data_IF_381252351346
#
_entry.id   IF_381252351346
#
_cell.length_a   1.000
_cell.length_b   1.000
_cell.length_c   1.000
_cell.angle_alpha   90.00
_cell.angle_beta   90.00
_cell.angle_gamma   90.00
#
_symmetry.space_group_name_H-M   'P 1'
#
loop_
_entity.id
_entity.type
_entity.pdbx_description
1 polymer ?
#
# COMPACT_ATOMS: atom_id res chain seq x y z
N UNK A 1 10.60 -2.37 -45.13
CA UNK A 1 10.91 -3.11 -44.18
C UNK A 1 12.81 -2.48 -43.89
N UNK A 2 13.50 -2.95 -44.75
CA UNK A 2 15.20 -2.39 -44.09
C UNK A 2 15.14 -0.96 -43.27
N UNK A 3 14.57 0.04 -43.27
CA UNK A 3 14.06 0.95 -42.42
C UNK A 3 14.08 0.55 -40.98
N UNK A 4 13.02 -0.36 -41.05
CA UNK A 4 12.57 -0.95 -39.40
C UNK A 4 13.78 -1.32 -38.61
N UNK A 5 14.07 -2.33 -39.79
CA UNK A 5 15.28 -3.56 -39.44
C UNK A 5 16.46 -2.27 -38.75
N UNK A 6 16.81 -1.00 -39.60
CA UNK A 6 17.92 -0.51 -38.75
C UNK A 6 17.36 -0.06 -37.67
N UNK A 7 16.32 0.54 -37.78
CA UNK A 7 15.54 1.53 -36.51
C UNK A 7 15.35 0.36 -35.23
N UNK A 8 15.20 -1.07 -35.59
CA UNK A 8 15.17 -1.76 -34.36
C UNK A 8 16.42 -2.29 -33.56
N UNK A 9 17.83 -2.05 -34.40
CA UNK A 9 18.89 -2.21 -34.18
C UNK A 9 19.43 -1.26 -33.60
N UNK A 10 19.27 -0.02 -33.51
CA UNK A 10 19.52 1.23 -32.82
C UNK A 10 18.49 1.21 -31.44
N UNK A 11 17.62 0.93 -31.19
CA UNK A 11 16.54 1.09 -30.05
C UNK A 11 16.46 -0.10 -29.40
N UNK A 12 16.41 -1.18 -29.89
CA UNK A 12 16.51 -2.57 -29.04
C UNK A 12 17.70 -2.82 -27.80
N UNK A 13 18.28 -1.90 -27.17
CA UNK A 13 19.08 -1.78 -26.11
C UNK A 13 18.29 -1.42 -24.27
N UNK A 14 19.53 -1.68 -23.77
CA UNK A 14 19.15 -1.08 -22.17
C UNK A 14 18.03 0.14 -21.80
N UNK A 15 18.02 1.15 -22.93
CA UNK A 15 17.03 2.38 -22.75
C UNK A 15 15.63 2.25 -23.15
N UNK A 16 15.79 1.01 -23.79
CA UNK A 16 14.34 0.48 -24.43
C UNK A 16 13.61 0.20 -23.03
N UNK A 17 12.41 0.72 -22.48
CA UNK A 17 11.61 0.54 -21.63
C UNK A 17 10.61 -0.14 -22.35
N UNK A 18 9.31 -0.01 -23.00
CA UNK A 18 8.69 -1.05 -23.36
C UNK A 18 8.76 -1.26 -25.49
N UNK A 19 7.81 -1.98 -26.04
CA UNK A 19 7.22 -2.14 -27.51
C UNK A 19 6.25 -2.71 -27.24
N UNK A 20 5.61 -2.25 -27.63
CA UNK A 20 4.03 -2.88 -28.17
C UNK A 20 3.51 -2.79 -29.30
N UNK A 21 3.30 -3.66 -30.01
CA UNK A 21 2.42 -3.87 -31.29
C UNK A 21 0.80 -4.60 -31.23
N UNK A 22 0.41 -3.61 -31.84
CA UNK A 22 -0.93 -3.17 -31.54
C UNK A 22 -1.67 -2.81 -33.26
N UNK A 23 -2.93 -3.09 -33.30
CA UNK A 23 -3.54 -2.57 -34.84
C UNK A 23 -3.33 -3.81 -35.53
N UNK A 24 -3.84 -5.19 -35.54
CA UNK A 24 -3.78 -6.08 -35.94
C UNK A 24 -4.57 -6.10 -37.62
N UNK A 25 -3.75 -6.97 -38.46
CA UNK A 25 -4.26 -7.00 -39.83
C UNK A 25 -5.25 -8.16 -40.29
N UNK A 26 -5.79 -9.18 -39.29
CA UNK A 26 -6.81 -10.05 -39.73
C UNK A 26 -7.37 -9.60 -37.40
N UNK A 27 -8.90 -9.81 -37.61
CA UNK A 27 -9.35 -10.09 -36.84
C UNK A 27 -9.25 -11.66 -35.91
N UNK A 28 -9.03 -12.42 -36.13
CA UNK A 28 -8.65 -13.47 -35.76
C UNK A 28 -7.21 -13.88 -35.29
N UNK A 29 -6.88 -13.85 -34.50
CA UNK A 29 -4.86 -14.18 -34.24
C UNK A 29 -4.30 -13.16 -32.64
N UNK A 30 -3.68 -12.92 -33.00
CA UNK A 30 -2.46 -12.16 -32.14
C UNK A 30 -3.30 -10.58 -32.06
N UNK A 31 -3.76 -10.21 -31.15
CA UNK A 31 -4.30 -9.13 -30.80
C UNK A 31 -3.48 -8.11 -30.05
N UNK A 32 -1.91 -7.98 -29.68
CA UNK A 32 -1.21 -7.41 -29.47
C UNK A 32 -0.16 -8.53 -28.68
N UNK A 33 0.61 -7.47 -28.55
CA UNK A 33 2.61 -8.17 -27.96
C UNK A 33 2.69 -7.08 -27.51
N UNK A 34 3.34 -7.11 -26.15
CA UNK A 34 3.99 -6.38 -25.40
C UNK A 34 5.57 -6.86 -24.74
N UNK A 35 6.45 -5.94 -25.30
CA UNK A 35 7.70 -6.43 -25.31
C UNK A 35 8.25 -5.55 -24.15
N UNK A 36 9.35 -6.14 -23.09
CA UNK A 36 9.92 -5.25 -22.54
C UNK A 36 11.44 -5.85 -22.00
N UNK A 37 13.00 -5.31 -22.30
CA UNK A 37 13.89 -6.13 -21.82
C UNK A 37 14.51 -6.61 -20.37
N UNK A 38 14.98 -7.56 -20.33
CA UNK A 38 15.14 -8.69 -19.33
C UNK A 38 16.63 -8.94 -19.35
N UNK A 39 17.37 -8.95 -18.29
CA UNK A 39 18.61 -9.67 -17.95
C UNK A 39 18.50 -10.96 -18.04
N UNK A 40 18.85 -11.87 -18.34
CA UNK A 40 19.25 -13.19 -18.01
C UNK A 40 20.53 -13.76 -18.06
N UNK A 41 20.76 -14.12 -16.70
CA UNK A 41 22.48 -15.14 -16.78
C UNK A 41 23.33 -13.58 -17.40
N UNK A 42 22.87 -11.88 -16.88
CA UNK A 42 24.10 -11.49 -17.53
C UNK A 42 23.48 -10.81 -18.57
N UNK A 43 22.91 -11.31 -19.66
CA UNK A 43 22.64 -10.84 -20.85
C UNK A 43 21.27 -10.52 -21.09
N UNK A 44 21.72 -9.10 -21.76
CA UNK A 44 20.40 -8.19 -22.23
C UNK A 44 19.31 -9.29 -23.17
N UNK A 45 18.16 -10.08 -23.08
CA UNK A 45 17.25 -10.10 -23.62
C UNK A 45 15.88 -9.12 -23.91
N UNK A 46 14.92 -9.95 -24.77
CA UNK A 46 13.92 -9.42 -24.61
C UNK A 46 12.68 -9.93 -24.08
N UNK A 47 11.76 -9.78 -23.32
CA UNK A 47 10.29 -10.87 -22.68
C UNK A 47 9.01 -10.12 -23.86
N UNK A 48 8.49 -11.32 -24.47
CA UNK A 48 7.22 -10.81 -25.40
C UNK A 48 6.44 -11.58 -24.95
N UNK A 49 5.42 -10.77 -24.29
CA UNK A 49 3.80 -11.19 -24.21
C UNK A 49 2.83 -11.33 -25.12
N UNK A 50 2.63 -12.10 -25.57
CA UNK A 50 1.77 -12.71 -26.63
C UNK A 50 -0.11 -12.81 -26.31
N UNK A 51 -0.85 -11.96 -26.71
CA UNK A 51 -2.31 -11.70 -26.20
C UNK A 51 -3.29 -12.28 -27.48
N UNK A 52 -3.74 -13.44 -27.46
CA UNK A 52 -4.28 -14.11 -28.49
C UNK A 52 -5.76 -14.49 -27.51
N UNK A 53 -6.89 -13.90 -27.83
CA UNK A 53 -8.24 -13.80 -27.59
C UNK A 53 -8.30 -14.09 -25.63
N UNK A 54 -8.47 -15.28 -25.09
CA UNK A 54 -8.64 -15.61 -23.08
C UNK A 54 -7.09 -15.90 -23.44
N UNK A 55 -6.13 -15.86 -24.00
CA UNK A 55 -4.66 -16.65 -23.61
C UNK A 55 -4.07 -15.81 -23.70
N UNK A 56 -2.83 -16.18 -22.94
CA UNK A 56 -1.44 -15.05 -22.35
C UNK A 56 -0.53 -15.90 -22.52
N UNK A 57 0.49 -15.75 -23.36
CA UNK A 57 1.71 -16.48 -24.06
C UNK A 57 3.44 -15.62 -23.61
N UNK A 58 4.13 -16.70 -23.04
CA UNK A 58 5.29 -15.46 -22.48
C UNK A 58 6.71 -16.48 -23.55
N UNK A 59 7.28 -15.77 -23.91
CA UNK A 59 8.64 -15.90 -24.83
C UNK A 59 9.79 -15.02 -24.79
N UNK A 60 10.55 -15.47 -24.79
CA UNK A 60 12.21 -14.34 -24.12
C UNK A 60 12.97 -14.84 -25.84
N UNK A 61 13.90 -13.71 -26.48
CA UNK A 61 14.45 -13.58 -27.03
C UNK A 61 16.14 -12.54 -26.74
N UNK A 62 17.27 -13.26 -27.53
CA UNK A 62 18.17 -12.39 -27.50
C UNK A 62 17.94 -11.56 -28.42
N UNK A 63 18.38 -10.18 -28.75
CA UNK A 63 18.58 -9.45 -29.34
C UNK A 63 18.30 -9.40 -31.16
N UNK A 64 19.10 -10.21 -31.36
CA UNK A 64 19.02 -10.25 -32.84
C UNK A 64 17.46 -11.11 -33.35
N UNK A 65 17.43 -12.19 -32.58
CA UNK A 65 15.85 -13.08 -32.41
C UNK A 65 14.89 -11.99 -32.21
N UNK A 66 14.95 -11.29 -31.48
CA UNK A 66 14.04 -10.05 -30.92
C UNK A 66 13.29 -9.37 -32.65
N UNK A 67 14.38 -8.82 -32.71
CA UNK A 67 14.34 -8.07 -34.09
C UNK A 67 13.83 -8.72 -35.26
N UNK A 68 14.42 -10.00 -35.61
CA UNK A 68 13.80 -10.83 -36.47
C UNK A 68 12.07 -10.96 -35.94
N UNK A 69 11.93 -11.60 -34.96
CA UNK A 69 10.64 -11.53 -34.48
C UNK A 69 9.66 -10.30 -35.02
N UNK A 70 10.05 -9.19 -34.13
CA UNK A 70 9.64 -7.93 -34.66
C UNK A 70 9.29 -7.67 -35.68
N UNK A 71 9.64 -8.06 -36.70
CA UNK A 71 9.89 -7.89 -38.38
C UNK A 71 8.95 -8.76 -39.04
N UNK A 72 8.79 -9.64 -38.40
CA UNK A 72 7.72 -11.11 -38.93
C UNK A 72 6.59 -10.53 -38.23
N UNK A 73 6.39 -10.12 -36.88
CA UNK A 73 4.99 -9.68 -36.40
C UNK A 73 4.83 -8.32 -37.37
N UNK A 74 5.35 -7.50 -37.58
CA UNK A 74 5.25 -6.05 -38.56
C UNK A 74 4.09 -6.62 -39.69
N UNK A 75 5.15 -7.42 -40.53
CA UNK A 75 4.87 -8.18 -41.80
C UNK A 75 3.30 -9.03 -42.16
N UNK A 76 2.92 -9.58 -40.50
CA UNK A 76 1.98 -10.54 -41.05
C UNK A 76 1.01 -10.09 -39.96
N UNK A 77 1.20 -9.56 -38.66
CA UNK A 77 0.32 -9.72 -37.69
C UNK A 77 -0.49 -8.06 -37.72
N UNK A 78 0.81 -7.46 -37.13
CA UNK A 78 0.03 -5.63 -36.65
C UNK A 78 0.86 -4.70 -37.97
N UNK A 79 -0.23 -3.32 -37.77
CA UNK A 79 0.15 -2.25 -38.44
C UNK A 79 1.01 -1.26 -37.71
N UNK A 80 0.68 -1.93 -36.43
CA UNK A 80 1.41 -0.16 -35.88
C UNK A 80 2.21 -0.98 -34.41
N UNK A 81 4.05 0.04 -34.45
CA UNK A 81 4.37 -0.56 -33.03
C UNK A 81 4.37 0.87 -32.54
N UNK A 82 4.92 1.18 -31.19
CA UNK A 82 4.43 1.71 -30.40
C UNK A 82 6.36 1.36 -29.40
N UNK A 83 7.34 2.29 -29.00
CA UNK A 83 8.02 1.97 -28.36
C UNK A 83 8.59 3.04 -27.56
N UNK A 84 8.47 2.91 -26.26
CA UNK A 84 9.18 3.95 -25.22
C UNK A 84 10.68 3.31 -24.75
N UNK A 85 11.24 4.69 -24.99
CA UNK A 85 12.70 4.90 -24.23
C UNK A 85 12.92 5.65 -23.21
N UNK A 86 13.88 5.36 -22.42
CA UNK A 86 14.18 7.03 -20.97
C UNK A 86 14.05 8.23 -21.74
N UNK A 87 14.34 8.56 -23.06
CA UNK A 87 14.13 9.71 -23.53
C UNK A 87 13.68 10.04 -24.74
N UNK A 88 12.57 9.28 -24.88
CA UNK A 88 11.56 9.53 -26.16
C UNK A 88 10.61 8.43 -26.87
N UNK A 89 9.34 8.98 -26.91
CA UNK A 89 8.57 7.95 -27.52
C UNK A 89 8.31 8.12 -29.20
N UNK A 90 8.36 6.64 -29.45
CA UNK A 90 8.30 6.60 -30.81
C UNK A 90 7.32 5.86 -31.84
N UNK A 91 6.52 6.05 -32.79
CA UNK A 91 5.56 5.77 -33.57
C UNK A 91 5.97 5.03 -34.25
N UNK A 92 5.96 3.54 -34.95
CA UNK A 92 5.78 3.16 -36.40
C UNK A 92 4.73 2.60 -37.09
N UNK A 93 4.01 3.37 -38.18
CA UNK A 93 2.69 2.91 -38.83
C UNK A 93 3.72 2.27 -40.04
N UNK A 94 2.37 1.16 -40.21
CA UNK A 94 2.80 0.38 -41.18
C UNK A 94 1.91 0.41 -42.20
N UNK A 95 1.94 0.79 -43.52
CA UNK A 95 0.70 0.42 -44.38
C UNK A 95 0.21 -0.68 -44.70
N UNK A 96 -1.30 -1.00 -45.56
CA UNK A 96 -1.04 -2.15 -46.31
C UNK A 96 -0.55 -2.41 -47.46
N UNK A 97 1.04 -1.47 -48.38
CA UNK A 97 1.50 -1.55 -49.29
C UNK A 97 3.09 -1.61 -48.46
N UNK A 98 3.38 -2.00 -46.82
CA UNK A 98 4.56 -2.13 -46.43
C UNK A 98 5.44 -0.90 -46.35
N UNK A 99 4.63 0.21 -47.08
CA UNK A 99 5.78 1.87 -46.73
C UNK A 99 5.20 1.83 -45.14
N UNK A 100 6.31 1.90 -44.47
CA UNK A 100 6.55 2.40 -42.99
C UNK A 100 6.58 4.12 -42.49
N UNK A 101 6.19 4.69 -41.48
CA UNK A 101 6.24 5.93 -41.19
C UNK A 101 6.77 5.90 -39.72
N UNK A 102 7.71 6.68 -39.28
CA UNK A 102 8.38 6.75 -38.35
C UNK A 102 7.57 8.26 -37.76
N UNK A 103 7.67 8.62 -36.25
CA UNK A 103 7.66 9.35 -35.81
C UNK A 103 7.67 9.57 -34.10
N UNK A 104 8.62 10.60 -33.92
CA UNK A 104 9.75 10.93 -32.60
C UNK A 104 9.13 11.88 -31.76
N UNK A 105 8.69 11.61 -30.22
CA UNK A 105 8.55 12.29 -29.58
C UNK A 105 9.39 12.53 -28.81
N UNK A 106 10.52 13.54 -28.44
CA UNK A 106 10.95 13.25 -27.07
C UNK A 106 10.92 13.78 -25.54
N UNK A 107 10.62 12.80 -24.85
CA UNK A 107 10.25 13.44 -23.63
C UNK A 107 11.30 13.87 -22.45
N UNK A 108 10.95 14.35 -21.77
CA UNK A 108 11.24 14.93 -20.92
C UNK A 108 11.86 13.87 -19.66
N UNK A 109 13.24 13.84 -19.23
CA UNK A 109 13.20 12.75 -18.59
C UNK A 109 12.89 12.89 -17.02
N UNK A 110 11.43 11.39 -17.10
CA UNK A 110 10.58 11.66 -15.88
C UNK A 110 11.98 11.12 -14.60
N UNK A 111 12.25 12.15 -13.56
CA UNK A 111 13.60 12.33 -12.66
C UNK A 111 12.09 10.90 -11.76
N UNK A 112 12.37 9.71 -11.65
CA UNK A 112 11.88 9.63 -11.15
C UNK A 112 12.29 7.35 -11.45
N UNK A 113 13.56 6.67 -11.20
CA UNK A 113 13.88 5.49 -10.88
C UNK A 113 14.11 4.72 -11.89
N UNK A 114 15.11 4.43 -12.19
CA UNK A 114 15.94 3.35 -13.08
C UNK A 114 15.43 2.12 -12.84
N UNK A 115 14.50 1.48 -14.09
CA UNK A 115 13.99 0.67 -14.07
C UNK A 115 14.59 -0.72 -14.16
N UNK A 116 15.30 -1.53 -13.28
CA UNK A 116 16.22 -2.20 -13.07
C UNK A 116 15.55 -3.21 -14.32
N UNK A 117 16.55 -3.89 -15.00
CA UNK A 117 16.31 -4.53 -16.75
C UNK A 117 16.49 -6.27 -16.29
N UNK A 118 16.60 -6.48 -14.46
CA UNK A 118 16.92 -7.66 -13.91
C UNK A 118 15.50 -8.50 -13.94
N UNK A 119 16.08 -9.51 -14.63
CA UNK A 119 14.93 -10.61 -14.54
C UNK A 119 13.71 -10.81 -13.39
N UNK A 120 14.36 -10.46 -12.13
CA UNK A 120 13.81 -9.93 -10.86
C UNK A 120 13.52 -8.70 -10.72
N UNK A 121 12.24 -8.12 -11.24
CA UNK A 121 12.71 -6.83 -10.32
C UNK A 121 12.75 -6.47 -8.80
N UNK A 122 13.87 -6.05 -8.73
CA UNK A 122 14.29 -5.88 -7.10
C UNK A 122 13.08 -5.23 -6.81
N UNK A 123 12.18 -5.71 -6.07
CA UNK A 123 11.77 -4.83 -5.07
C UNK A 123 12.00 -3.62 -4.49
N UNK A 124 12.00 -2.35 -4.66
CA UNK A 124 12.38 -1.60 -4.32
C UNK A 124 11.94 -1.22 -2.93
N UNK A 125 12.78 -2.06 -1.55
CA UNK A 125 12.25 -1.80 -0.32
C UNK A 125 12.52 -0.12 -0.01
N UNK A 126 11.81 0.20 1.08
CA UNK A 126 12.30 1.12 1.99
C UNK A 126 13.50 1.11 2.78
N UNK A 127 13.48 0.42 3.44
CA UNK A 127 14.48 -0.67 4.46
C UNK A 127 15.29 -1.47 3.28
N UNK A 128 16.37 -1.11 2.65
CA UNK A 128 17.24 -1.81 1.99
C UNK A 128 18.07 -2.84 2.89
N UNK A 129 17.76 -4.12 1.92
CA UNK A 129 19.00 -5.13 1.96
C UNK A 129 20.14 -4.60 1.50
N UNK A 130 21.04 -5.20 3.11
CA UNK A 130 22.31 -5.56 3.08
C UNK A 130 22.97 -3.89 3.75
N UNK A 131 22.40 -3.42 4.24
CA UNK A 131 22.10 -2.18 5.07
C UNK A 131 21.36 -2.50 6.41
N UNK A 132 22.69 -3.17 7.51
CA UNK A 132 22.19 -2.95 8.70
C UNK A 132 21.33 -2.26 9.55
N UNK A 133 20.28 -2.43 9.82
CA UNK A 133 19.32 -1.39 10.86
C UNK A 133 19.28 -2.08 12.28
N UNK A 134 19.33 -1.42 13.51
CA UNK A 134 19.74 -1.67 15.14
C UNK A 134 18.34 -2.75 15.11
N UNK A 135 17.48 -2.35 14.85
CA UNK A 135 16.03 -3.25 15.46
C UNK A 135 15.80 -3.91 14.75
N UNK A 136 16.38 -4.40 13.11
CA UNK A 136 15.88 -5.35 12.15
C UNK A 136 16.59 -6.73 12.81
N UNK A 137 18.27 -6.14 13.36
CA UNK A 137 18.90 -7.15 13.61
C UNK A 137 18.49 -7.87 14.81
N UNK A 138 18.18 -7.23 16.05
CA UNK A 138 17.46 -7.28 17.10
C UNK A 138 16.29 -8.14 17.11
N UNK A 139 15.71 -7.77 15.88
CA UNK A 139 14.42 -8.95 15.56
C UNK A 139 14.49 -10.15 14.86
N UNK A 140 15.77 -10.22 14.53
CA UNK A 140 16.17 -11.40 14.07
C UNK A 140 15.88 -11.54 12.58
N UNK A 141 15.35 -10.50 11.73
CA UNK A 141 15.05 -10.14 10.74
C UNK A 141 16.11 -9.93 9.55
N UNK A 142 17.06 -8.96 10.01
CA UNK A 142 18.33 -8.91 9.42
C UNK A 142 19.78 -10.15 10.21
N UNK A 143 20.75 -10.48 9.60
CA UNK A 143 22.06 -10.48 10.52
C UNK A 143 22.60 -9.15 10.31
N UNK A 144 23.59 -9.07 11.46
CA UNK A 144 24.60 -7.82 11.66
C UNK A 144 25.24 -7.71 10.49
N UNK A 145 25.32 -8.24 9.40
CA UNK A 145 26.31 -7.50 7.90
C UNK A 145 24.90 -7.09 7.04
N UNK A 146 23.49 -7.13 7.59
CA UNK A 146 22.41 -6.51 7.21
C UNK A 146 21.48 -7.15 5.78
N UNK A 147 21.73 -8.70 6.05
CA UNK A 147 21.06 -9.72 5.14
C UNK A 147 20.24 -10.30 5.63
N UNK A 148 19.08 -10.15 4.86
CA UNK A 148 17.74 -10.58 5.43
C UNK A 148 17.60 -11.88 5.80
N UNK A 149 17.45 -12.61 6.37
CA UNK A 149 17.38 -13.97 7.01
C UNK A 149 15.99 -14.73 6.53
N UNK A 150 16.25 -14.89 5.58
CA UNK A 150 15.04 -16.11 5.00
C UNK A 150 14.37 -16.43 5.48
N UNK A 151 13.99 -17.00 6.16
CA UNK A 151 13.10 -17.16 7.42
C UNK A 151 12.02 -16.24 7.72
N UNK A 152 12.94 -15.09 7.67
CA UNK A 152 12.00 -14.04 8.24
C UNK A 152 11.91 -12.89 6.93
N UNK A 153 12.03 -13.03 6.23
CA UNK A 153 11.60 -12.53 4.81
C UNK A 153 10.33 -11.90 4.44
N UNK A 154 9.01 -12.83 5.03
CA UNK A 154 7.75 -11.82 5.07
C UNK A 154 7.87 -10.96 6.23
N UNK A 155 8.25 -10.73 7.32
CA UNK A 155 8.46 -9.79 8.35
C UNK A 155 8.78 -8.77 7.73
N UNK A 156 9.62 -8.74 6.84
CA UNK A 156 10.71 -7.66 6.39
C UNK A 156 10.06 -6.83 4.90
N UNK A 157 9.10 -8.20 4.48
CA UNK A 157 7.92 -7.20 3.11
C UNK A 157 7.02 -6.86 4.38
N UNK A 158 6.49 -7.44 5.13
CA UNK A 158 4.98 -6.33 6.14
C UNK A 158 6.04 -5.10 6.48
N UNK A 159 7.01 -5.04 7.20
CA UNK A 159 7.60 -3.98 7.81
C UNK A 159 7.74 -2.94 6.61
N UNK A 160 8.10 -3.03 5.27
CA UNK A 160 8.62 -2.10 4.33
C UNK A 160 7.20 -1.66 3.66
N UNK A 161 6.05 -2.80 3.67
CA UNK A 161 4.53 -2.02 3.03
C UNK A 161 4.03 -1.08 3.85
N UNK A 162 4.30 -1.72 5.16
CA UNK A 162 3.69 -0.75 6.23
C UNK A 162 4.03 0.97 6.16
N UNK A 163 5.53 0.62 6.26
CA UNK A 163 6.68 1.90 5.55
C UNK A 163 5.85 2.38 4.18
N UNK A 164 5.55 1.60 3.34
CA UNK A 164 5.04 2.38 2.06
C UNK A 164 3.65 3.29 2.35
N UNK A 165 2.73 2.56 3.64
CA UNK A 165 1.81 3.35 3.58
C UNK A 165 2.19 4.67 4.72
N UNK A 166 3.16 4.85 5.46
CA UNK A 166 3.61 5.96 5.71
C UNK A 166 4.35 7.15 4.84
N UNK A 167 4.74 7.12 3.61
CA UNK A 167 5.33 7.58 2.30
C UNK A 167 4.10 8.34 1.82
N UNK A 168 2.73 7.24 1.69
CA UNK A 168 1.89 7.96 1.23
C UNK A 168 0.90 9.26 1.65
N UNK A 169 1.10 9.05 2.95
CA UNK A 169 0.97 10.14 4.11
C UNK A 169 1.52 11.13 4.48
N UNK A 170 3.15 11.44 3.85
CA UNK A 170 4.44 11.70 4.07
C UNK A 170 3.26 13.92 3.80
N UNK A 171 2.86 13.44 2.44
CA UNK A 171 2.34 15.16 2.41
C UNK A 171 1.25 16.01 2.99
N UNK A 172 0.74 14.52 3.49
CA UNK A 172 -0.29 15.49 4.23
C UNK A 172 0.28 15.93 6.08
N UNK A 173 1.58 15.61 6.17
CA UNK A 173 1.86 15.97 7.62
C UNK A 173 2.59 17.27 7.62
N UNK A 174 2.52 17.97 8.60
CA UNK A 174 2.67 19.46 8.45
C UNK A 174 4.38 19.38 8.76
N UNK A 175 5.20 20.63 8.37
CA UNK A 175 6.35 20.81 8.09
C UNK A 175 6.94 22.02 8.90
N UNK A 176 8.19 22.13 9.18
CA UNK A 176 9.02 22.87 9.68
C UNK A 176 8.43 22.91 11.80
N UNK A 177 8.13 22.01 12.30
CA UNK A 177 7.72 21.90 13.28
C UNK A 177 7.97 20.49 14.10
N UNK A 178 8.21 20.23 15.36
CA UNK A 178 8.28 18.92 15.81
C UNK A 178 6.75 18.08 15.54
N UNK A 179 6.56 16.95 15.48
CA UNK A 179 5.12 16.24 15.13
C UNK A 179 4.73 14.93 16.21
N UNK A 180 3.75 15.46 16.46
CA UNK A 180 3.17 13.88 17.69
C UNK A 180 2.88 12.75 17.21
N UNK A 181 3.36 11.84 17.17
CA UNK A 181 3.27 10.62 16.53
C UNK A 181 2.52 9.80 18.11
N UNK A 182 1.49 8.81 18.15
CA UNK A 182 0.99 8.09 19.16
C UNK A 182 0.92 6.27 18.39
N UNK A 183 1.40 5.91 18.84
CA UNK A 183 0.71 4.10 18.69
C UNK A 183 0.24 3.32 19.62
N UNK A 184 -0.99 3.18 19.44
CA UNK A 184 -2.05 2.89 20.46
C UNK A 184 -1.66 1.04 20.71
N UNK A 185 -1.54 0.37 21.33
CA UNK A 185 -1.57 -1.18 21.85
C UNK A 185 0.09 -1.30 20.69
N UNK A 186 0.79 -0.90 20.83
CA UNK A 186 2.13 -0.93 19.81
C UNK A 186 3.02 -2.35 20.33
N UNK A 187 2.32 -3.13 21.17
CA UNK A 187 2.99 -4.14 21.59
C UNK A 187 4.46 -4.52 21.50
N UNK A 188 5.45 -5.16 21.01
CA UNK A 188 6.58 -5.29 20.88
C UNK A 188 7.00 -4.37 19.97
N UNK A 189 6.19 -3.27 19.83
CA UNK A 189 6.92 -2.13 18.54
C UNK A 189 7.83 -2.50 17.28
N UNK A 190 7.49 -3.34 16.80
CA UNK A 190 9.00 -3.39 15.42
C UNK A 190 8.36 -2.26 14.33
N UNK A 191 7.11 -2.38 14.32
CA UNK A 191 6.52 -1.09 13.55
C UNK A 191 6.65 0.54 14.27
N UNK A 192 6.31 0.82 15.23
CA UNK A 192 6.25 2.09 16.47
C UNK A 192 8.24 2.40 15.93
N UNK A 193 9.15 1.46 15.80
CA UNK A 193 10.77 1.39 15.42
C UNK A 193 11.03 1.92 14.51
N UNK A 194 9.84 1.11 12.99
CA UNK A 194 10.51 1.34 11.70
C UNK A 194 10.41 2.29 11.62
N UNK A 195 9.01 3.23 11.68
CA UNK A 195 8.29 4.52 11.87
C UNK A 195 9.10 5.66 12.12
N UNK A 196 9.72 5.13 13.18
CA UNK A 196 10.70 6.16 13.93
C UNK A 196 12.32 6.11 13.11
N UNK A 197 12.58 5.15 12.76
CA UNK A 197 14.08 5.12 11.60
C UNK A 197 13.36 5.48 10.59
N UNK A 198 12.51 5.62 10.06
CA UNK A 198 12.09 6.18 8.33
C UNK A 198 11.82 7.42 8.89
N UNK A 199 10.98 8.21 9.29
CA UNK A 199 10.62 9.42 9.58
C UNK A 199 11.81 10.17 10.20
N UNK A 200 12.27 10.50 11.40
CA UNK A 200 13.49 10.80 12.10
C UNK A 200 14.93 10.84 11.38
N UNK A 201 15.33 9.08 11.14
CA UNK A 201 16.97 8.93 11.01
C UNK A 201 17.04 9.21 8.96
N UNK A 202 15.74 8.48 8.62
CA UNK A 202 16.14 8.76 6.59
C UNK A 202 15.24 9.71 6.19
N UNK A 203 14.37 10.40 6.47
CA UNK A 203 13.53 11.26 6.21
C UNK A 203 13.89 13.03 6.54
N UNK A 204 14.48 12.26 8.12
CA UNK A 204 15.11 14.10 8.83
C UNK A 204 13.82 15.08 9.05
N UNK A 205 12.72 14.35 9.65
CA UNK A 205 11.74 14.77 10.20
C UNK A 205 11.89 14.78 11.56
N UNK A 206 11.55 15.81 12.24
CA UNK A 206 11.53 16.32 13.63
C UNK A 206 10.21 15.63 14.14
N UNK A 207 10.25 13.96 15.21
CA UNK A 207 9.01 13.64 15.43
C UNK A 207 9.35 13.07 17.11
N UNK A 208 8.34 13.35 17.83
CA UNK A 208 8.23 12.61 19.12
C UNK A 208 6.87 11.32 18.76
N UNK A 209 7.61 10.03 19.30
CA UNK A 209 6.63 9.45 18.82
C UNK A 209 6.72 9.02 20.58
N UNK A 210 5.34 8.67 20.69
CA UNK A 210 4.73 7.35 22.17
C UNK A 210 3.96 6.42 22.36
N UNK A 211 4.54 5.39 22.06
CA UNK A 211 4.34 3.92 22.15
C UNK A 211 3.25 3.96 23.95
N UNK A 212 1.77 3.50 23.64
CA UNK A 212 0.99 3.02 24.95
C UNK A 212 0.82 1.52 24.64
N UNK A 213 0.85 0.89 26.12
CA UNK A 213 0.83 -0.33 25.49
C UNK A 213 0.40 -1.08 27.47
N UNK A 214 -0.70 -2.21 27.57
CA UNK A 214 -1.39 -2.56 29.01
C UNK A 214 -0.30 -3.34 29.65
N UNK A 215 1.02 -3.67 29.08
CA UNK A 215 1.95 -4.81 29.31
C UNK A 215 3.02 -4.24 29.92
N UNK A 216 3.22 -4.16 31.41
CA UNK A 216 4.30 -3.53 31.82
C UNK A 216 5.92 -4.18 30.98
N UNK A 217 5.73 -5.59 30.98
CA UNK A 217 6.97 -6.45 30.54
C UNK A 217 7.48 -5.93 29.24
N UNK A 218 6.43 -5.84 28.35
CA UNK A 218 6.15 -5.12 27.03
C UNK A 218 7.23 -3.58 26.86
N UNK A 219 6.22 -2.71 27.91
CA UNK A 219 6.95 -0.82 27.56
C UNK A 219 8.68 -1.48 28.43
N UNK A 220 8.68 -2.13 29.65
CA UNK A 220 10.12 -1.87 30.13
C UNK A 220 11.16 -2.82 28.67
N UNK A 221 10.40 -3.56 28.13
CA UNK A 221 11.38 -3.93 27.01
C UNK A 221 11.89 -2.80 25.95
N UNK A 222 10.55 -2.56 25.30
CA UNK A 222 10.45 -1.35 24.16
C UNK A 222 11.45 -0.26 24.31
N UNK A 223 11.45 0.37 26.28
CA UNK A 223 12.22 1.02 26.59
C UNK A 223 13.56 1.00 26.64
N UNK A 224 13.85 -0.29 26.85
CA UNK A 224 15.49 -0.79 26.93
C UNK A 224 16.36 -0.72 25.77
N UNK A 225 15.10 -1.39 24.53
CA UNK A 225 15.80 -0.95 23.09
C UNK A 225 15.51 0.32 22.28
N UNK A 226 14.69 1.39 23.05
CA UNK A 226 14.67 2.39 22.59
C UNK A 226 16.09 3.13 23.16
N UNK A 227 16.56 2.93 24.02
CA UNK A 227 17.84 3.44 24.64
C UNK A 227 19.45 3.00 23.96
N UNK A 228 18.98 1.75 23.90
CA UNK A 228 19.93 0.67 22.74
C UNK A 228 20.21 1.36 21.58
N UNK A 229 19.43 1.65 20.97
CA UNK A 229 19.00 2.75 19.15
C UNK A 229 19.16 3.87 19.62
N UNK A 230 19.78 4.85 20.78
CA UNK A 230 19.67 5.94 20.93
C UNK A 230 18.54 6.83 20.29
N UNK A 231 17.19 6.25 20.42
CA UNK A 231 15.91 6.94 19.90
C UNK A 231 15.68 7.83 21.24
N UNK A 232 16.17 9.06 21.21
CA UNK A 232 15.41 10.47 22.63
C UNK A 232 14.68 9.91 22.21
N UNK A 233 13.75 10.63 20.94
CA UNK A 233 12.52 11.21 20.89
C UNK A 233 11.26 10.01 21.15
N UNK A 234 11.76 8.83 20.84
CA UNK A 234 11.03 7.81 20.97
C UNK A 234 10.37 7.49 23.04
N UNK A 235 9.45 7.39 23.27
CA UNK A 235 8.95 6.74 24.70
C UNK A 235 7.57 5.77 24.60
N UNK A 236 7.94 4.94 25.42
CA UNK A 236 7.23 3.60 25.44
C UNK A 236 6.59 4.02 27.24
N UNK A 237 5.28 3.94 26.95
CA UNK A 237 4.53 4.60 28.46
C UNK A 237 3.22 3.55 28.00
N UNK A 238 3.15 2.95 30.19
CA UNK A 238 2.05 1.87 30.72
C UNK A 238 0.70 2.70 30.24
N UNK A 239 0.09 2.37 30.15
CA UNK A 239 -1.22 3.14 29.85
C UNK A 239 -2.39 3.06 28.59
N UNK A 240 -3.78 3.07 29.50
CA UNK A 240 -4.66 2.71 28.45
C UNK A 240 -4.94 3.71 27.45
N UNK A 241 -5.31 3.92 26.43
CA UNK A 241 -6.04 4.91 25.23
C UNK A 241 -7.17 5.92 26.29
N UNK A 242 -7.83 5.16 26.43
CA UNK A 242 -9.19 5.47 26.85
C UNK A 242 -8.77 6.94 27.78
N UNK A 243 -7.93 6.40 28.98
CA UNK A 243 -7.49 7.79 29.81
C UNK A 243 -6.01 8.56 29.70
N UNK A 244 -5.74 8.24 28.66
CA UNK A 244 -4.71 9.13 28.22
C UNK A 244 -4.68 10.27 27.50
N UNK A 245 -3.86 11.22 28.81
CA UNK A 245 -4.30 12.56 28.26
C UNK A 245 -3.01 13.11 28.42
N UNK A 246 -1.62 13.02 27.82
CA UNK A 246 -0.15 13.62 28.16
C UNK A 246 -0.09 14.36 26.79
N UNK A 247 -0.97 14.83 26.25
CA UNK A 247 -0.57 15.45 25.15
C UNK A 247 -2.15 16.51 24.51
N UNK A 248 -1.45 17.48 24.36
CA UNK A 248 -2.42 18.55 23.89
C UNK A 248 -3.18 18.33 22.31
N UNK A 249 -1.52 17.75 21.66
CA UNK A 249 -1.67 17.91 19.99
C UNK A 249 -0.92 16.49 19.30
N UNK A 250 -1.69 16.26 18.54
CA UNK A 250 -1.64 14.50 17.87
C UNK A 250 -1.17 14.97 16.39
N UNK A 251 -0.36 14.54 15.65
CA UNK A 251 0.01 14.45 14.25
C UNK A 251 -0.65 13.48 13.60
N UNK A 252 -0.55 12.16 13.87
CA UNK A 252 -0.56 11.22 13.62
C UNK A 252 -0.94 9.91 14.70
N UNK A 253 -1.88 9.42 14.60
CA UNK A 253 -1.95 8.20 15.63
C UNK A 253 -2.47 6.70 14.41
N UNK A 254 -1.28 6.06 15.28
CA UNK A 254 -0.99 4.69 14.61
C UNK A 254 -2.19 3.47 16.14
N UNK A 255 -2.90 2.46 15.42
CA UNK A 255 -3.35 1.74 15.90
C UNK A 255 -3.38 -0.11 14.86
N UNK A 256 -2.16 -0.52 15.86
CA UNK A 256 -1.98 -2.01 14.85
C UNK A 256 -2.61 -3.28 16.03
N UNK A 257 -2.44 -3.08 17.15
CA UNK A 257 -2.90 -4.47 17.80
C UNK A 257 -4.72 -3.76 18.86
N UNK A 258 -4.76 -2.80 18.89
CA UNK A 258 -5.98 -2.43 19.18
C UNK A 258 -7.19 -3.62 18.97
N UNK A 259 -7.57 -4.61 19.39
CA UNK A 259 -8.66 -5.24 19.05
C UNK A 259 -9.49 -4.88 19.70
N UNK A 260 -10.88 -5.30 19.26
CA UNK A 260 -12.69 -4.86 19.36
C UNK A 260 -12.89 -3.47 19.65
N UNK A 261 -13.84 -3.01 20.74
CA UNK A 261 -13.87 -1.74 20.30
C UNK A 261 -12.41 -0.89 20.78
N UNK A 262 -11.34 -1.28 21.62
CA UNK A 262 -9.99 -0.67 21.48
C UNK A 262 -9.57 0.79 20.37
N UNK A 263 -9.96 -0.72 19.25
CA UNK A 263 -9.77 0.18 18.02
C UNK A 263 -10.88 1.86 17.99
N UNK A 264 -11.75 1.47 18.50
CA UNK A 264 -13.12 2.76 18.24
C UNK A 264 -12.63 3.67 19.41
N UNK A 265 -12.08 3.52 20.15
CA UNK A 265 -11.71 4.04 21.36
C UNK A 265 -10.29 5.12 20.90
N UNK A 266 -9.43 4.29 19.99
CA UNK A 266 -8.23 5.07 19.20
C UNK A 266 -8.92 6.03 18.04
N UNK A 267 -9.61 5.40 17.25
CA UNK A 267 -10.10 6.81 16.08
C UNK A 267 -10.93 7.87 16.93
N UNK A 268 -11.25 7.17 17.72
CA UNK A 268 -12.26 8.68 18.72
C UNK A 268 -11.42 9.56 19.53
N UNK A 269 -10.57 9.31 20.64
CA UNK A 269 -9.24 9.83 20.96
C UNK A 269 -8.37 11.03 19.64
N UNK A 270 -7.91 9.74 18.25
CA UNK A 270 -7.51 10.49 17.37
C UNK A 270 -8.30 11.92 16.35
N UNK A 271 -10.08 11.52 16.37
CA UNK A 271 -10.45 12.44 15.83
C UNK A 271 -10.82 13.94 17.03
N UNK A 272 -10.49 13.87 18.69
CA UNK A 272 -10.37 14.63 19.33
C UNK A 272 -9.49 15.27 19.83
N UNK A 273 -8.31 15.12 19.42
CA UNK A 273 -7.26 15.72 19.26
C UNK A 273 -6.80 16.27 17.57
N UNK A 274 -7.84 16.26 16.76
CA UNK A 274 -7.73 16.39 15.42
C UNK A 274 -6.64 16.04 14.96
N UNK A 275 -5.88 14.70 15.16
CA UNK A 275 -4.84 14.44 14.27
C UNK A 275 -5.09 14.58 12.85
N UNK A 276 -4.17 14.56 12.15
CA UNK A 276 -3.79 14.54 10.57
C UNK A 276 -4.23 13.47 9.89
N UNK A 277 -3.29 12.38 10.11
CA UNK A 277 -3.54 11.28 9.88
C UNK A 277 -3.70 10.20 10.80
N UNK A 278 -4.63 9.07 10.60
CA UNK A 278 -4.99 7.87 11.77
C UNK A 278 -4.92 7.05 10.36
N UNK A 279 -3.86 5.87 11.17
CA UNK A 279 -3.80 4.29 10.44
C UNK A 279 -4.29 3.58 11.74
N UNK A 280 -5.40 2.86 10.84
CA UNK A 280 -5.19 1.55 11.61
C UNK A 280 -5.47 0.59 11.29
N UNK A 281 -5.38 -0.62 11.94
CA UNK A 281 -5.17 -2.00 11.22
C UNK A 281 -6.16 -2.91 12.53
N UNK A 282 -7.36 -2.99 12.28
CA UNK A 282 -8.14 -3.67 12.99
C UNK A 282 -8.16 -4.99 13.34
N UNK A 283 -7.52 -5.67 13.96
CA UNK A 283 -7.16 -6.98 14.03
C UNK A 283 -8.53 -7.54 14.09
N UNK A 284 -9.19 -7.84 15.28
CA UNK A 284 -10.24 -8.64 15.71
C UNK A 284 -11.38 -7.60 15.93
N UNK A 285 -12.84 -7.96 15.91
CA UNK A 285 -13.93 -7.45 16.11
C UNK A 285 -15.04 -7.73 16.21
N UNK A 286 -15.87 -7.81 17.78
CA UNK A 286 -16.94 -8.90 18.00
C UNK A 286 -18.42 -8.24 18.05
N UNK A 287 -17.93 -7.00 18.39
CA UNK A 287 -19.23 -6.22 18.84
C UNK A 287 -20.46 -5.95 17.89
N UNK A 288 -20.04 -5.89 16.44
CA UNK A 288 -21.39 -5.90 15.98
C UNK A 288 -21.85 -7.57 15.53
N UNK A 289 -20.74 -8.13 15.82
CA UNK A 289 -21.41 -9.91 15.55
C UNK A 289 -22.48 -9.74 16.47
N UNK A 290 -22.21 -9.37 17.81
CA UNK A 290 -23.14 -9.80 19.10
C UNK A 290 -24.53 -9.00 18.62
N UNK A 291 -24.54 -8.05 17.80
CA UNK A 291 -25.89 -7.10 17.96
C UNK A 291 -26.61 -7.16 16.58
N UNK A 292 -26.22 -7.52 14.87
CA UNK A 292 -26.83 -7.18 13.75
C UNK A 292 -27.70 -8.16 13.84
N UNK A 293 -28.90 -8.21 13.46
CA UNK A 293 -29.94 -8.64 13.08
C UNK A 293 -30.62 -8.51 12.18
N UNK A 294 -30.85 -9.26 11.45
CA UNK A 294 -31.77 -8.62 9.79
C UNK A 294 -32.34 -9.64 9.40
N UNK A 295 -33.68 -9.52 9.44
CA UNK A 295 -34.49 -10.73 8.62
C UNK A 295 -34.06 -11.25 7.06
N UNK A 296 -33.54 -9.95 6.23
CA UNK A 296 -33.29 -10.93 5.12
C UNK A 296 -32.35 -11.55 4.60
N UNK A 297 -31.10 -11.29 5.78
CA UNK A 297 -29.37 -11.97 6.05
C UNK A 297 -29.99 -12.84 7.05
N UNK A 298 -30.94 -13.34 7.35
CA UNK A 298 -31.12 -14.68 8.26
C UNK A 298 -30.55 -15.57 8.16
N UNK A 299 -30.89 -16.15 6.23
CA UNK A 299 -30.10 -16.95 5.89
C UNK A 299 -28.38 -17.56 5.74
N UNK A 300 -27.73 -16.17 5.69
CA UNK A 300 -26.52 -15.42 6.18
C UNK A 300 -26.11 -16.14 7.16
N UNK A 301 -26.92 -15.08 8.53
CA UNK A 301 -26.60 -15.25 9.28
C UNK A 301 -26.35 -16.67 10.50
N UNK A 302 -27.49 -17.73 10.32
CA UNK A 302 -26.85 -18.28 10.44
C UNK A 302 -25.56 -19.33 10.62
N UNK A 303 -24.82 -18.91 9.83
CA UNK A 303 -23.55 -19.28 9.59
C UNK A 303 -22.76 -19.03 10.26
N UNK A 304 -22.41 -19.00 11.46
CA UNK A 304 -21.46 -18.25 12.41
C UNK A 304 -20.01 -17.81 12.15
N UNK A 305 -19.30 -18.63 11.10
CA UNK A 305 -18.41 -17.81 10.78
C UNK A 305 -18.43 -16.94 9.49
N UNK A 306 -19.88 -16.91 9.08
CA UNK A 306 -20.14 -15.94 8.02
C UNK A 306 -20.52 -14.31 7.99
N UNK A 307 -21.47 -14.97 9.29
CA UNK A 307 -21.95 -13.81 10.44
C UNK A 307 -20.72 -12.86 10.95
N UNK A 308 -19.57 -13.46 11.62
CA UNK A 308 -18.61 -13.17 11.95
C UNK A 308 -17.53 -12.11 11.41
N UNK A 309 -17.27 -13.05 10.30
CA UNK A 309 -16.33 -12.01 9.09
C UNK A 309 -17.22 -11.06 8.17
N UNK A 310 -18.67 -11.13 8.08
CA UNK A 310 -19.15 -10.10 7.47
C UNK A 310 -19.28 -8.65 8.31
N UNK A 311 -19.46 -9.34 9.82
CA UNK A 311 -19.91 -8.47 10.94
C UNK A 311 -18.32 -7.52 11.00
N UNK A 312 -17.44 -8.42 11.00
CA UNK A 312 -16.19 -7.52 10.99
C UNK A 312 -15.38 -6.70 9.85
N UNK A 313 -15.89 -6.67 8.47
CA UNK A 313 -16.17 -6.21 7.48
C UNK A 313 -17.24 -4.95 7.48
N UNK A 314 -18.01 -5.35 7.97
CA UNK A 314 -19.07 -4.21 7.85
C UNK A 314 -18.85 -2.60 8.80
N UNK A 315 -18.20 -3.43 10.10
CA UNK A 315 -17.44 -2.40 10.97
C UNK A 315 -16.60 -1.68 10.68
N UNK A 316 -15.47 -2.34 10.23
CA UNK A 316 -14.52 -1.45 9.45
C UNK A 316 -15.20 -0.40 8.04
N UNK A 317 -16.32 -0.80 7.60
CA UNK A 317 -16.65 0.23 6.11
C UNK A 317 -17.56 1.37 7.61
N UNK A 318 -18.06 0.91 8.51
CA UNK A 318 -18.89 1.95 9.15
C UNK A 318 -17.95 2.94 10.13
N UNK A 319 -16.56 2.58 10.58
CA UNK A 319 -15.83 3.20 10.88
C UNK A 319 -15.36 4.24 9.70
N UNK A 320 -15.19 3.75 8.85
CA UNK A 320 -14.29 4.68 7.87
C UNK A 320 -15.75 5.94 7.23
N UNK A 321 -17.08 5.30 6.98
CA UNK A 321 -18.09 6.70 7.03
C UNK A 321 -18.11 7.41 8.36
N UNK A 322 -17.97 7.23 9.28
CA UNK A 322 -18.10 7.57 10.66
C UNK A 322 -16.75 8.79 10.63
N UNK A 323 -15.44 8.49 10.17
CA UNK A 323 -14.38 9.45 10.01
C UNK A 323 -14.60 10.13 8.62
N UNK A 324 -15.53 9.84 7.77
CA UNK A 324 -15.87 10.89 6.69
C UNK A 324 -16.62 11.86 7.22
N UNK A 325 -17.68 11.23 8.10
CA UNK A 325 -18.43 12.29 8.34
C UNK A 325 -17.63 13.75 9.16
N UNK A 326 -16.76 13.09 9.85
CA UNK A 326 -15.83 13.84 10.89
C UNK A 326 -14.88 14.62 10.14
N UNK A 327 -15.14 14.57 8.73
CA UNK A 327 -13.64 15.58 7.73
C UNK A 327 -12.06 14.78 7.49
N UNK A 328 -12.73 13.46 7.22
CA UNK A 328 -11.35 12.73 7.03
C UNK A 328 -11.54 12.36 5.74
N UNK A 329 -10.57 12.47 5.24
CA UNK A 329 -11.00 11.23 3.17
C UNK A 329 -10.25 10.12 4.30
N UNK A 330 -11.51 9.24 4.14
CA UNK A 330 -10.89 7.93 4.70
C UNK A 330 -10.95 6.65 3.43
N UNK A 331 -9.67 5.90 3.32
CA UNK A 331 -9.80 4.68 2.82
C UNK A 331 -9.69 2.95 3.31
N UNK A 332 -10.22 2.04 2.74
CA UNK A 332 -9.94 0.84 3.35
C UNK A 332 -9.22 0.58 2.42
N UNK A 333 -7.75 -0.38 2.60
CA UNK A 333 -6.99 -0.47 1.68
C UNK A 333 -6.61 -2.33 2.29
N UNK A 334 -5.64 -2.72 1.31
CA UNK A 334 -5.52 -4.24 1.70
C UNK A 334 -3.87 -4.02 2.22
N UNK A 335 -3.89 -4.49 3.36
CA UNK A 335 -2.62 -4.66 4.08
C UNK A 335 -1.92 -5.98 3.90
N UNK A 336 -0.50 -6.62 4.26
CA UNK A 336 -0.46 -7.42 4.17
C UNK A 336 -0.11 -8.56 5.42
N UNK A 337 -0.95 -9.82 4.99
CA UNK A 337 -1.30 -10.42 6.34
C UNK A 337 -0.51 -10.90 7.40
N UNK A 338 -0.87 -10.39 8.24
CA UNK A 338 -0.53 -10.59 9.55
C UNK A 338 -0.61 -11.97 9.92
N UNK A 339 0.48 -12.83 10.40
CA UNK A 339 0.00 -14.14 10.83
C UNK A 339 -0.82 -13.99 11.98
N UNK A 340 -1.20 -12.90 12.33
CA UNK A 340 -2.51 -12.98 13.85
C UNK A 340 -3.85 -12.58 13.11
N UNK A 341 -4.26 -12.05 12.08
CA UNK A 341 -5.35 -11.10 11.70
C UNK A 341 -6.03 -11.52 10.27
N UNK A 342 -7.77 -12.28 10.54
CA UNK A 342 -7.56 -12.83 8.93
C UNK A 342 -8.15 -11.62 8.29
N UNK A 343 -8.35 -10.39 8.32
CA UNK A 343 -8.66 -9.83 7.81
C UNK A 343 -8.19 -8.81 6.60
N UNK A 344 -6.54 -8.26 6.78
CA UNK A 344 -6.04 -8.35 6.06
C UNK A 344 -6.05 -6.72 5.71
N UNK A 345 -6.65 -5.78 6.76
CA UNK A 345 -7.00 -4.31 6.01
C UNK A 345 -6.45 -3.20 6.98
N UNK A 346 -6.25 -1.85 6.54
CA UNK A 346 -5.75 -1.13 6.86
C UNK A 346 -6.69 0.20 6.63
N UNK A 347 -7.10 0.63 7.61
CA UNK A 347 -8.13 1.51 7.84
C UNK A 347 -6.62 3.30 7.74
N UNK A 348 -6.88 3.65 6.25
CA UNK A 348 -6.06 5.15 6.29
C UNK A 348 -7.02 6.41 6.46
N UNK A 349 -7.21 7.67 7.22
CA UNK A 349 -7.87 8.44 7.49
C UNK A 349 -6.92 9.68 7.23
N UNK A 350 -6.95 10.46 6.19
CA UNK A 350 -6.62 11.97 6.08
C UNK A 350 -7.34 13.23 6.67
N UNK A 351 -6.77 13.68 7.45
CA UNK A 351 -8.00 15.09 7.62
C UNK A 351 -8.32 15.71 6.99
N UNK A 352 -9.31 15.97 6.15
CA UNK A 352 -9.51 17.68 4.99
C UNK A 352 -10.29 18.63 5.60
N UNK A 353 -10.65 19.38 5.19
CA UNK A 353 -11.53 20.62 5.33
C UNK A 353 -13.17 20.76 5.00
N UNK A 354 -13.46 19.85 4.33
CA UNK A 354 -14.86 19.53 4.29
C UNK A 354 -15.21 18.23 4.97
N UNK A 355 -16.58 18.48 5.47
CA UNK A 355 -17.14 16.91 5.99
C UNK A 355 -18.44 16.40 5.07
N UNK A 356 -18.21 15.09 5.10
CA UNK A 356 -18.94 14.68 4.11
C UNK A 356 -20.11 14.34 4.25
N UNK A 357 -21.40 14.86 3.70
CA UNK A 357 -22.92 14.71 4.32
C UNK A 357 -23.21 13.59 3.66
N UNK A 358 -22.71 12.14 4.46
CA UNK A 358 -23.12 11.05 4.18
C UNK A 358 -24.00 10.60 5.49
N UNK A 359 -24.46 11.44 6.84
CA UNK A 359 -24.85 11.17 8.03
C UNK A 359 -26.34 10.46 7.48
N UNK A 360 -26.99 10.72 6.63
CA UNK A 360 -28.26 9.63 6.45
C UNK A 360 -28.68 8.59 5.54
N UNK A 361 -27.34 8.52 4.83
CA UNK A 361 -27.03 6.96 4.39
C UNK A 361 -26.32 6.01 5.17
N UNK A 362 -25.59 6.74 6.07
CA UNK A 362 -25.36 6.04 7.49
C UNK A 362 -25.83 5.41 8.53
N UNK A 363 -26.68 6.46 9.01
CA UNK A 363 -28.18 5.71 9.52
C UNK A 363 -28.90 4.93 9.19
N UNK A 364 -29.03 5.24 7.97
CA UNK A 364 -30.18 4.24 7.12
C UNK A 364 -29.37 3.34 7.23
N UNK A 365 -28.36 2.75 6.77
CA UNK A 365 -27.30 1.82 6.69
C UNK A 365 -27.47 0.91 8.31
N UNK A 366 -26.84 1.39 9.69
CA UNK A 366 -26.81 1.34 10.66
C UNK A 366 -28.22 0.71 11.13
N UNK A 367 -28.97 1.57 11.00
CA UNK A 367 -30.80 0.91 10.93
C UNK A 367 -31.01 -0.16 10.81
N UNK A 368 -30.46 -0.26 9.12
CA UNK A 368 -31.18 -1.06 8.34
C UNK A 368 -30.58 -2.86 9.30
N UNK A 369 -29.05 -2.83 9.86
CA UNK A 369 -28.26 -3.68 10.55
C UNK A 369 -28.26 -4.23 11.90
N UNK A 370 -29.11 -3.33 12.45
CA UNK A 370 -29.58 -3.16 14.05
C UNK A 370 -28.68 -2.87 14.63
N UNK A 371 -27.74 -2.08 14.33
CA UNK A 371 -26.53 -2.31 15.31
C UNK A 371 -26.54 -0.69 16.11
N UNK A 372 -25.52 -0.78 16.74
CA UNK A 372 -25.12 0.49 17.82
C UNK A 372 -23.78 0.38 17.80
N UNK A 373 -22.89 0.92 16.99
CA UNK A 373 -21.37 0.60 17.25
C UNK A 373 -20.87 1.53 18.06
N UNK A 374 -20.16 1.13 18.56
CA UNK A 374 -19.17 2.10 20.39
C UNK A 374 -19.00 3.38 19.26
N UNK A 375 -17.87 3.58 18.08
CA UNK A 375 -17.34 4.74 17.35
C UNK A 375 -17.86 5.94 17.06
N UNK A 376 -19.86 5.56 17.17
CA UNK A 376 -20.73 5.95 16.77
C UNK A 376 -20.64 6.76 18.15
N UNK A 377 -21.19 6.65 18.90
CA UNK A 377 -21.41 6.93 20.67
C UNK A 377 -19.86 7.94 20.90
N UNK A 378 -19.04 7.72 20.64
CA UNK A 378 -17.97 8.92 20.84
C UNK A 378 -17.71 9.81 19.73
N UNK A 379 -18.01 9.67 18.78
CA UNK A 379 -17.99 11.03 17.82
C UNK A 379 -19.24 12.07 17.71
N UNK A 380 -20.58 11.20 18.11
CA UNK A 380 -21.86 12.14 17.79
C UNK A 380 -22.38 12.22 19.05
N UNK A 381 -21.86 11.03 20.39
CA UNK A 381 -22.90 11.47 21.63
C UNK A 381 -24.07 10.19 21.45
N UNK A 382 -24.49 10.32 22.93
CA UNK A 382 -26.05 9.54 22.62
C UNK A 382 -26.82 10.19 22.45
N UNK A 383 -27.67 9.13 21.89
CA UNK A 383 -29.26 9.68 21.76
C UNK A 383 -29.98 9.83 22.65
N UNK A 384 -29.75 11.04 23.21
CA UNK A 384 -31.07 11.03 23.63
C UNK A 384 -32.39 10.30 23.04
N UNK A 385 -32.85 9.69 23.55
CA UNK A 385 -34.47 8.88 23.08
C UNK A 385 -35.61 10.33 23.36
N UNK A 386 -35.46 10.46 22.37
CA UNK A 386 -36.62 11.90 22.39
C UNK A 386 -36.64 12.86 21.29
N UNK A 387 -35.86 12.58 20.14
CA UNK A 387 -36.64 12.93 18.71
C UNK A 387 -36.53 11.91 17.68
N UNK A 388 -37.89 11.61 18.02
CA UNK A 388 -38.74 11.29 16.45
C UNK A 388 -40.13 12.29 16.03
#
# INVERSE_FOLDING_TARGET
MKELKDFLERYLNENMTQIILSNPRLKEGLLKVKIRPVLMKGNLNFQAVLYRNSKVFHQNFGVSDMISQILMWSEKDFKQIEMDTMESHLTVLISKKGKVTMKKKNQSPSSDVPKSLEHNRKKQYILQENIPIPFLVDLGVQTIDGKIIKSRYDKFRQINRFLEFIEDIIPSLPKGRELTIIDFGCGKSYLTFAVYYYLKEMKGYDIRVIGLDLKEDVIQNCNELRKKYGYEKLEFILGDIASFEGVDLVDMVITLHACDTATDFAIGKAVAWKAKVILSVPCCQHELNQQIENEIFKPVFQYGLIKERMSALLTDALRAELLKSQGYSAQILEFIDMEHTPKNILIRAIKTSEKSNNRKEYETLRDFLGVNPTLERLLLGDRQEGDL
#
